data_IF_370362128835
#
_entry.id   IF_370362128835
#
_cell.length_a   1.000
_cell.length_b   1.000
_cell.length_c   1.000
_cell.angle_alpha   90.00
_cell.angle_beta   90.00
_cell.angle_gamma   90.00
#
_symmetry.space_group_name_H-M   'P 1'
#
loop_
_entity.id
_entity.type
_entity.pdbx_description
1 polymer ?
#
# COMPACT_ATOMS: atom_id res chain seq x y z
N UNK A 1 -20.79 10.48 -11.66
CA UNK A 1 -20.50 11.59 -10.79
C UNK A 1 -22.11 11.74 -10.51
N UNK A 2 -22.53 11.34 -9.17
CA UNK A 2 -23.72 11.81 -8.81
C UNK A 2 -23.87 13.03 -7.63
N UNK A 3 -24.77 13.73 -8.39
CA UNK A 3 -24.90 15.24 -7.70
C UNK A 3 -25.47 14.34 -6.68
N UNK A 4 -24.91 15.06 -5.13
CA UNK A 4 -26.25 14.61 -3.42
C UNK A 4 -25.44 16.43 -3.09
N UNK A 5 -26.35 16.77 -2.40
CA UNK A 5 -26.67 17.67 -1.81
C UNK A 5 -26.50 17.54 -0.51
N UNK A 6 -25.35 17.95 0.43
CA UNK A 6 -25.46 17.97 1.96
C UNK A 6 -26.57 18.50 2.55
N UNK A 7 -26.96 18.43 3.75
CA UNK A 7 -27.85 18.92 4.67
C UNK A 7 -27.98 20.15 4.66
N UNK A 8 -26.70 21.00 4.52
CA UNK A 8 -26.31 22.37 4.49
C UNK A 8 -26.58 22.84 2.76
N UNK A 9 -27.24 22.18 1.88
CA UNK A 9 -27.49 22.55 0.63
C UNK A 9 -26.11 23.02 0.04
N UNK A 10 -25.29 22.42 0.25
CA UNK A 10 -23.62 22.30 -0.53
C UNK A 10 -23.76 21.29 -1.44
N UNK A 11 -23.17 21.76 -2.91
CA UNK A 11 -22.79 20.76 -3.87
C UNK A 11 -21.39 19.50 -3.24
N UNK A 12 -21.88 18.61 -3.22
CA UNK A 12 -20.53 17.65 -3.07
C UNK A 12 -20.65 16.89 -4.25
N UNK A 13 -19.78 16.74 -4.93
CA UNK A 13 -18.92 16.02 -5.63
C UNK A 13 -19.29 14.58 -4.98
N UNK A 14 -19.97 13.68 -5.50
CA UNK A 14 -19.34 12.25 -5.03
C UNK A 14 -19.37 11.61 -6.36
N UNK A 15 -17.84 11.17 -6.81
CA UNK A 15 -17.63 9.91 -7.64
C UNK A 15 -17.31 8.85 -6.97
N UNK A 16 -18.35 7.98 -7.80
CA UNK A 16 -17.30 6.37 -7.25
C UNK A 16 -16.32 6.26 -8.11
N UNK A 17 -15.11 5.69 -7.67
CA UNK A 17 -14.02 5.27 -8.97
C UNK A 17 -14.31 4.13 -9.86
N UNK A 18 -15.06 3.29 -9.32
CA UNK A 18 -15.93 2.48 -10.07
C UNK A 18 -17.08 2.35 -9.35
N UNK A 19 -17.95 2.23 -10.34
CA UNK A 19 -19.74 2.28 -9.98
C UNK A 19 -19.74 0.89 -9.95
N UNK A 20 -20.78 0.62 -8.92
CA UNK A 20 -20.84 -1.44 -9.65
C UNK A 20 -21.64 -1.39 -10.64
N UNK A 21 -21.16 -2.19 -11.86
CA UNK A 21 -21.86 -2.68 -13.11
C UNK A 21 -22.18 -4.06 -12.80
N UNK A 22 -23.52 -4.17 -13.54
CA UNK A 22 -24.12 -5.84 -13.42
C UNK A 22 -23.99 -6.31 -14.95
N UNK A 23 -23.08 -7.18 -15.01
CA UNK A 23 -22.74 -8.22 -15.58
C UNK A 23 -24.12 -8.80 -16.77
N UNK A 24 -24.40 -8.90 -17.76
CA UNK A 24 -25.34 -9.90 -18.50
C UNK A 24 -25.52 -10.75 -18.39
N UNK A 25 -26.41 -11.82 -18.05
CA UNK A 25 -26.18 -13.64 -17.74
C UNK A 25 -26.18 -14.21 -19.59
N UNK A 26 -26.47 -13.61 -20.60
CA UNK A 26 -26.08 -14.06 -21.70
C UNK A 26 -24.89 -13.83 -22.35
N UNK A 27 -24.27 -14.65 -22.23
CA UNK A 27 -22.72 -15.03 -23.15
C UNK A 27 -22.79 -14.52 -24.55
N UNK A 28 -21.62 -13.24 -24.32
CA UNK A 28 -21.23 -13.02 -25.40
C UNK A 28 -20.25 -12.30 -25.45
N UNK A 29 -19.63 -12.10 -26.64
CA UNK A 29 -17.80 -11.95 -27.20
C UNK A 29 -17.57 -10.37 -25.87
N UNK A 30 -18.83 -9.66 -25.65
CA UNK A 30 -18.44 -8.35 -24.89
C UNK A 30 -18.50 -8.52 -23.39
N UNK A 31 -19.20 -9.74 -22.84
CA UNK A 31 -19.45 -10.04 -21.55
C UNK A 31 -18.21 -10.33 -21.04
N UNK A 32 -17.10 -11.23 -21.59
CA UNK A 32 -15.85 -11.23 -21.22
C UNK A 32 -14.59 -10.07 -21.41
N UNK A 33 -15.12 -9.38 -22.08
CA UNK A 33 -14.31 -8.25 -21.87
C UNK A 33 -14.31 -7.68 -20.88
N UNK A 34 -15.50 -7.11 -20.60
CA UNK A 34 -16.49 -6.11 -19.67
C UNK A 34 -15.89 -6.86 -18.18
N UNK A 35 -15.77 -7.95 -18.45
CA UNK A 35 -15.42 -8.77 -17.10
C UNK A 35 -13.86 -8.33 -16.66
N UNK A 36 -13.28 -8.74 -17.53
CA UNK A 36 -12.07 -8.25 -17.41
C UNK A 36 -11.47 -6.64 -17.05
N UNK A 37 -12.12 -6.09 -17.36
CA UNK A 37 -12.23 -4.67 -17.29
C UNK A 37 -13.05 -4.06 -15.75
N UNK A 38 -13.60 -4.60 -15.55
CA UNK A 38 -14.11 -4.57 -13.93
C UNK A 38 -13.10 -5.38 -12.90
N UNK A 39 -12.98 -6.28 -12.87
CA UNK A 39 -11.47 -6.80 -12.22
C UNK A 39 -10.37 -5.93 -12.13
N UNK A 40 -9.93 -5.39 -13.52
CA UNK A 40 -8.84 -4.59 -13.58
C UNK A 40 -9.07 -3.37 -12.57
N UNK A 41 -10.18 -2.35 -13.05
CA UNK A 41 -9.92 -0.90 -12.17
C UNK A 41 -10.64 -1.67 -10.50
N UNK A 42 -10.77 -2.85 -10.18
CA UNK A 42 -11.25 -3.29 -8.94
C UNK A 42 -9.87 -3.58 -8.08
N UNK A 43 -9.05 -4.09 -8.97
CA UNK A 43 -7.57 -4.35 -8.79
C UNK A 43 -6.74 -3.15 -8.58
N UNK A 44 -6.83 -2.28 -9.12
CA UNK A 44 -6.38 -0.69 -9.37
C UNK A 44 -6.61 -0.19 -8.01
N UNK A 45 -8.41 -0.35 -7.64
CA UNK A 45 -8.77 0.43 -6.70
C UNK A 45 -8.35 0.17 -5.26
N UNK A 46 -7.83 -1.29 -4.99
CA UNK A 46 -6.89 -1.79 -3.93
C UNK A 46 -6.07 -1.50 -4.03
N UNK A 47 -4.93 -1.29 -5.19
CA UNK A 47 -3.40 -1.20 -5.47
C UNK A 47 -3.52 0.20 -4.13
N UNK A 48 -3.77 1.27 -5.14
CA UNK A 48 -4.11 2.77 -4.86
C UNK A 48 -4.84 3.35 -3.58
N UNK A 49 -5.57 2.18 -2.46
CA UNK A 49 -5.96 2.50 -1.83
C UNK A 49 -4.68 3.17 -0.51
N UNK A 50 -4.90 4.06 0.11
CA UNK A 50 -3.99 4.77 1.15
C UNK A 50 -3.64 3.45 2.06
N UNK A 51 -4.66 2.57 2.84
CA UNK A 51 -4.31 1.87 3.54
C UNK A 51 -3.34 0.79 3.06
N UNK A 52 -3.51 0.25 1.62
CA UNK A 52 -2.54 -0.64 1.10
C UNK A 52 -1.26 -0.97 1.73
N UNK A 53 -0.21 0.78 1.48
CA UNK A 53 1.28 0.85 1.80
C UNK A 53 1.38 0.48 3.14
N UNK A 54 0.82 1.19 4.14
CA UNK A 54 1.16 0.73 5.47
C UNK A 54 0.83 -0.86 5.94
N UNK A 55 -0.47 -1.18 5.59
CA UNK A 55 -0.60 -2.86 5.41
C UNK A 55 0.61 -3.49 5.20
N UNK A 56 0.61 -3.66 3.79
CA UNK A 56 1.68 -4.10 3.35
C UNK A 56 3.36 -4.21 4.42
N UNK A 57 3.53 -2.74 4.93
CA UNK A 57 5.10 -2.57 5.30
C UNK A 57 4.37 -3.25 6.44
N UNK A 58 3.73 -2.93 7.49
CA UNK A 58 4.01 -4.53 8.48
C UNK A 58 4.19 -5.73 7.99
N UNK A 59 3.73 -5.49 7.49
CA UNK A 59 4.16 -7.75 6.78
C UNK A 59 4.91 -7.97 6.54
N UNK A 60 6.20 -7.09 5.77
CA UNK A 60 7.17 -7.00 5.24
C UNK A 60 8.24 -7.00 6.46
N UNK A 61 8.18 -5.80 7.14
CA UNK A 61 8.89 -5.58 8.18
C UNK A 61 8.61 -6.78 9.06
N UNK A 62 7.63 -7.60 9.52
CA UNK A 62 7.23 -9.06 10.50
C UNK A 62 8.38 -10.11 9.40
N UNK A 63 8.10 -10.42 8.43
CA UNK A 63 8.41 -11.05 7.42
C UNK A 63 10.12 -11.21 7.84
N UNK A 64 11.52 -9.71 7.95
CA UNK A 64 12.45 -9.46 8.31
C UNK A 64 12.58 -9.58 9.68
N UNK A 65 11.96 -10.08 10.37
CA UNK A 65 11.88 -10.59 11.83
C UNK A 65 11.48 -9.63 12.60
N UNK A 66 10.91 -8.48 12.41
CA UNK A 66 10.69 -7.28 13.58
C UNK A 66 9.35 -7.51 14.11
N UNK A 67 8.96 -7.88 14.93
CA UNK A 67 7.55 -8.19 15.35
C UNK A 67 6.50 -7.27 15.73
N UNK A 68 7.72 -6.24 16.41
CA UNK A 68 7.08 -4.61 16.94
C UNK A 68 7.03 -3.57 16.61
N UNK A 69 7.33 -3.58 15.06
CA UNK A 69 7.74 -2.00 14.85
C UNK A 69 7.54 -0.92 15.05
N UNK A 70 8.02 0.14 15.48
CA UNK A 70 7.86 1.48 15.56
C UNK A 70 7.09 2.12 14.68
N UNK A 71 5.49 3.01 14.98
CA UNK A 71 4.88 3.93 14.01
C UNK A 71 5.67 4.72 12.71
N UNK A 72 6.98 5.27 13.15
CA UNK A 72 8.00 6.18 12.66
C UNK A 72 8.19 5.13 11.65
N UNK A 73 8.62 3.53 11.86
CA UNK A 73 9.43 2.79 10.75
C UNK A 73 8.61 2.25 9.83
N UNK A 74 7.26 2.14 9.94
CA UNK A 74 6.06 1.87 9.28
C UNK A 74 5.72 2.84 8.69
N UNK A 75 6.21 4.49 8.59
CA UNK A 75 5.69 4.99 8.09
C UNK A 75 6.38 5.45 7.02
N UNK A 76 8.12 5.27 7.69
CA UNK A 76 9.37 5.70 6.38
C UNK A 76 8.93 4.54 5.53
N UNK A 77 8.89 3.08 5.59
CA UNK A 77 8.19 2.23 4.39
C UNK A 77 7.43 2.64 3.80
N UNK A 78 6.20 3.04 4.71
CA UNK A 78 5.01 3.66 3.42
C UNK A 78 5.23 4.77 2.67
N UNK A 79 5.69 5.74 3.05
CA UNK A 79 6.45 6.92 2.16
C UNK A 79 7.27 6.50 1.25
N UNK A 80 8.38 5.17 1.14
CA UNK A 80 9.15 4.67 0.20
C UNK A 80 8.59 4.16 -0.90
N UNK A 81 7.70 3.00 0.09
CA UNK A 81 6.51 2.48 -0.95
C UNK A 81 5.83 3.47 -1.64
N UNK A 82 4.98 4.20 -1.42
CA UNK A 82 3.95 5.26 -2.38
C UNK A 82 5.40 6.51 -3.26
N UNK A 83 6.28 6.93 -2.74
CA UNK A 83 6.95 8.02 -3.70
C UNK A 83 7.83 6.67 -4.65
N UNK A 84 8.09 5.45 -4.26
CA UNK A 84 8.98 4.79 -5.25
C UNK A 84 10.23 4.99 -5.31
N UNK A 85 10.88 5.57 -3.87
CA UNK A 85 12.51 6.14 -3.84
C UNK A 85 13.06 6.29 -2.47
N UNK A 86 13.67 5.39 -2.16
CA UNK A 86 14.52 5.62 -0.57
C UNK A 86 15.81 6.39 -1.08
N UNK A 87 15.88 7.46 -0.04
CA UNK A 87 17.51 7.91 0.24
C UNK A 87 17.85 7.52 1.26
N UNK A 88 19.39 7.20 1.50
CA UNK A 88 20.17 6.64 2.89
C UNK A 88 21.56 7.47 1.90
N UNK A 89 22.33 8.57 2.25
CA UNK A 89 23.10 8.76 2.58
C UNK A 89 23.40 9.58 0.98
N UNK A 90 24.18 9.03 0.48
CA UNK A 90 24.73 9.41 -0.88
C UNK A 90 23.91 8.29 -2.06
N UNK A 91 23.09 7.32 -1.86
CA UNK A 91 22.30 6.58 -2.51
C UNK A 91 21.19 7.00 -2.63
N UNK A 92 20.37 6.17 -3.96
CA UNK A 92 18.79 6.35 -3.74
C UNK A 92 18.99 4.99 -4.54
N UNK A 93 17.53 4.20 -4.21
CA UNK A 93 17.30 3.07 -4.33
C UNK A 93 15.59 3.22 -5.20
N UNK A 94 15.20 2.85 -6.48
CA UNK A 94 13.69 2.70 -6.48
C UNK A 94 13.50 3.40 -8.17
N UNK A 95 12.48 3.37 -8.29
CA UNK A 95 12.49 3.71 -10.20
C UNK A 95 11.33 4.98 -9.96
N UNK A 96 11.05 5.58 -8.87
CA UNK A 96 9.80 6.81 -8.55
C UNK A 96 8.32 6.47 -8.70
N UNK A 97 8.21 5.30 -9.11
CA UNK A 97 7.15 4.50 -9.18
C UNK A 97 6.05 4.25 -7.94
N UNK A 98 4.60 4.89 -7.96
CA UNK A 98 3.80 3.64 -7.16
C UNK A 98 4.07 2.19 -6.84
N UNK A 99 4.52 1.92 -5.40
CA UNK A 99 4.59 0.38 -5.35
C UNK A 99 5.97 -0.31 -6.11
N UNK A 100 7.01 0.96 -5.78
CA UNK A 100 8.17 -0.17 -6.18
C UNK A 100 9.07 -0.36 -4.89
N UNK A 101 9.01 -2.01 -5.01
CA UNK A 101 9.35 -2.67 -3.94
C UNK A 101 10.91 -2.93 -3.61
N UNK A 102 11.93 -2.47 -4.68
CA UNK A 102 13.10 -2.07 -4.21
C UNK A 102 13.40 -1.04 -3.31
N UNK A 103 12.93 -0.01 -3.50
CA UNK A 103 12.96 1.11 -2.27
C UNK A 103 11.99 1.03 -0.97
N UNK A 104 11.35 0.04 -1.00
CA UNK A 104 10.76 -0.32 -0.02
C UNK A 104 11.19 -1.49 0.82
N UNK A 105 12.33 -2.26 0.12
CA UNK A 105 13.03 -3.41 0.72
C UNK A 105 14.21 -2.36 0.79
N UNK A 106 14.93 -1.40 0.28
CA UNK A 106 15.98 -0.52 0.68
C UNK A 106 15.75 0.17 2.10
N UNK A 107 14.39 0.96 2.31
CA UNK A 107 13.75 1.34 3.72
C UNK A 107 13.53 0.48 4.64
N UNK A 108 13.69 -0.97 4.71
CA UNK A 108 13.16 -2.02 5.64
C UNK A 108 14.90 -2.48 6.44
N UNK A 109 15.39 -2.45 5.64
CA UNK A 109 16.96 -3.24 5.88
C UNK A 109 17.89 -2.56 6.28
N UNK A 110 17.65 -0.53 5.43
CA UNK A 110 18.66 0.34 6.50
C UNK A 110 18.12 1.25 7.24
N UNK A 111 16.92 0.91 7.56
CA UNK A 111 16.22 1.59 8.58
C UNK A 111 16.88 1.44 10.00
N UNK A 112 17.05 2.46 11.50
CA UNK A 112 17.40 2.31 12.13
C UNK A 112 17.32 1.02 13.39
N UNK A 113 15.97 0.74 13.18
CA UNK A 113 15.24 -0.53 14.28
C UNK A 113 15.89 -1.85 13.74
N UNK A 114 16.48 -1.84 12.33
CA UNK A 114 16.56 -3.19 11.61
C UNK A 114 18.45 -3.35 11.68
N UNK A 115 18.77 -2.56 12.49
CA UNK A 115 20.38 -2.19 11.90
C UNK A 115 21.09 -2.20 13.75
N UNK A 116 20.07 -2.17 14.29
CA UNK A 116 19.87 -1.78 15.75
C UNK A 116 21.02 -2.72 16.99
N UNK A 117 22.03 -3.39 17.01
CA UNK A 117 22.27 -4.43 18.13
C UNK A 117 21.97 -4.05 19.80
N UNK A 118 21.27 -2.72 20.18
CA UNK A 118 20.56 -2.39 21.30
C UNK A 118 19.04 -3.01 21.32
N UNK A 119 18.72 -3.03 20.18
CA UNK A 119 17.49 -3.46 19.67
C UNK A 119 17.05 -4.97 19.78
N UNK A 120 18.33 -5.48 19.28
CA UNK A 120 18.36 -7.12 19.09
C UNK A 120 18.62 -7.59 20.36
N UNK A 121 19.01 -7.14 21.29
CA UNK A 121 18.93 -7.29 22.76
C UNK A 121 18.05 -7.03 23.59
N UNK A 122 16.94 -6.58 23.73
CA UNK A 122 15.91 -6.32 24.44
C UNK A 122 15.05 -7.16 24.04
N UNK A 123 14.41 -7.96 25.33
CA UNK A 123 13.54 -8.95 25.55
C UNK A 123 12.14 -8.65 24.63
N UNK A 124 11.68 -7.14 24.54
CA UNK A 124 10.29 -6.74 24.34
C UNK A 124 10.37 -6.78 22.47
N UNK A 125 11.53 -6.59 21.67
CA UNK A 125 11.62 -6.29 20.61
C UNK A 125 11.95 -8.26 19.93
N UNK A 126 11.17 -8.85 20.50
CA UNK A 126 11.25 -10.28 19.80
C UNK A 126 10.70 -10.72 18.46
N UNK A 127 11.65 -11.57 17.58
CA UNK A 127 11.01 -12.11 16.58
C UNK A 127 9.72 -13.11 16.77
N UNK A 128 8.98 -13.14 16.22
CA UNK A 128 7.81 -14.25 15.70
C UNK A 128 8.56 -15.34 15.36
N UNK A 129 9.16 -16.58 16.22
CA UNK A 129 9.44 -17.59 15.40
C UNK A 129 7.75 -18.04 15.47
N UNK A 130 8.37 -19.24 14.30
CA UNK A 130 6.87 -19.97 13.91
C UNK A 130 7.39 -21.45 14.13
#
# INVERSE_FOLDING_TARGET
TVEMKDLFGKNIDFSFRNPPDFMSLIPNEATVRDAQYETEAILDDYFYHPNTAPFLCVRFIQRFGISNPAPRYVKSCATAFQEGIYHTGTKSFGTGKYGCLNATVASIVMDREARSVVLDADPSQGSLRE
#
